data_IF_297942173595
#
_entry.id   IF_297942173595
#
_cell.length_a   1.000
_cell.length_b   1.000
_cell.length_c   1.000
_cell.angle_alpha   90.00
_cell.angle_beta   90.00
_cell.angle_gamma   90.00
#
_symmetry.space_group_name_H-M   'P 1'
#
loop_
_entity.id
_entity.type
_entity.pdbx_description
1 polymer ?
#
# COMPACT_ATOMS: atom_id res chain seq x y z
N UNK A 1 -9.30 -2.94 -0.78
CA UNK A 1 -8.05 -2.60 -1.26
C UNK A 1 -7.94 -1.09 -1.04
N UNK A 2 -7.42 -0.40 -0.21
CA UNK A 2 -7.54 0.94 0.25
C UNK A 2 -6.07 1.18 -0.36
N UNK A 3 -5.64 2.35 -0.87
CA UNK A 3 -4.24 3.24 -1.44
C UNK A 3 -3.92 3.37 0.08
N UNK A 4 -2.46 3.53 0.45
CA UNK A 4 -1.80 4.27 1.81
C UNK A 4 -1.72 5.36 1.77
N UNK A 5 -1.00 6.22 0.08
CA UNK A 5 -0.69 7.37 0.09
C UNK A 5 -1.82 8.47 0.27
N UNK A 6 -2.93 8.63 0.05
CA UNK A 6 -3.60 9.44 0.23
C UNK A 6 -4.10 10.02 1.68
N UNK A 7 -4.02 8.96 2.94
CA UNK A 7 -3.55 8.81 4.16
C UNK A 7 -2.73 9.82 4.70
N UNK A 8 -1.79 9.26 3.81
CA UNK A 8 0.07 10.38 4.60
C UNK A 8 -0.41 11.77 4.59
N UNK A 9 -0.16 12.17 5.73
CA UNK A 9 0.21 13.51 6.05
C UNK A 9 1.72 13.69 5.86
N UNK A 10 1.82 14.81 4.43
CA UNK A 10 3.73 15.02 4.63
C UNK A 10 3.55 16.31 3.75
N UNK A 11 5.07 16.75 3.68
CA UNK A 11 5.07 18.27 3.02
C UNK A 11 5.13 18.09 1.66
N UNK A 12 4.32 18.83 1.08
CA UNK A 12 4.43 18.65 -0.68
C UNK A 12 5.77 18.77 -1.55
N UNK A 13 6.85 19.22 -0.98
CA UNK A 13 7.85 19.25 -1.25
C UNK A 13 8.47 17.96 -1.66
N UNK A 14 8.22 17.13 -0.54
CA UNK A 14 8.65 15.54 -0.98
C UNK A 14 7.76 14.70 -1.65
N UNK A 15 6.80 15.14 -2.76
CA UNK A 15 5.47 14.53 -3.19
C UNK A 15 6.15 13.73 -3.91
N UNK A 16 7.19 14.03 -4.70
CA UNK A 16 7.71 12.72 -5.80
C UNK A 16 8.16 11.38 -5.23
N UNK A 17 9.41 12.08 -3.71
CA UNK A 17 9.57 10.54 -2.37
C UNK A 17 8.16 9.78 -1.92
N UNK A 18 7.41 10.77 -1.66
CA UNK A 18 6.47 9.66 -1.11
C UNK A 18 5.25 9.08 -2.34
N UNK A 19 5.54 9.39 -3.42
CA UNK A 19 4.85 8.49 -4.42
C UNK A 19 5.51 7.40 -4.41
N UNK A 20 7.17 7.62 -4.43
CA UNK A 20 8.29 6.39 -5.04
C UNK A 20 8.13 5.55 -4.20
N UNK A 21 7.38 5.63 -2.82
CA UNK A 21 7.95 5.17 -1.55
C UNK A 21 6.21 4.17 -1.41
N UNK A 22 5.22 5.08 -1.54
CA UNK A 22 4.39 4.86 -0.94
C UNK A 22 3.19 4.21 -2.02
N UNK A 23 3.45 5.24 -3.35
CA UNK A 23 2.61 5.03 -4.04
C UNK A 23 1.83 3.67 -5.02
N UNK A 24 2.70 2.64 -4.35
CA UNK A 24 2.06 0.99 -4.66
C UNK A 24 1.94 0.23 -3.45
N UNK A 25 1.65 1.34 -2.70
CA UNK A 25 1.20 0.36 -1.37
C UNK A 25 -0.41 0.55 -0.70
N UNK A 26 -1.07 -0.92 -0.45
CA UNK A 26 -2.05 -1.00 -0.34
C UNK A 26 -2.43 -1.71 1.19
N UNK A 27 -3.71 -1.14 1.69
CA UNK A 27 -4.28 -1.72 2.94
C UNK A 27 -5.23 -2.47 2.44
N UNK A 28 -5.48 -3.72 3.36
CA UNK A 28 -6.61 -4.72 3.23
C UNK A 28 -7.11 -5.29 4.53
N UNK A 29 -8.18 -5.84 4.52
CA UNK A 29 -9.06 -6.36 5.43
C UNK A 29 -8.26 -7.59 6.31
N UNK A 30 -7.98 -8.21 5.25
CA UNK A 30 -7.00 -9.73 5.98
C UNK A 30 -5.87 -10.53 4.74
N UNK A 31 -4.99 -11.14 5.59
CA UNK A 31 -3.99 -11.53 4.37
C UNK A 31 -4.37 -12.25 3.55
N UNK A 32 -5.91 -13.23 3.16
CA UNK A 32 -6.32 -13.19 2.08
C UNK A 32 -6.38 -12.52 0.70
N UNK A 33 -6.62 -11.03 1.08
CA UNK A 33 -6.96 -10.23 0.55
C UNK A 33 -6.24 -9.63 0.05
N UNK A 34 -5.18 -9.62 1.07
CA UNK A 34 -3.77 -9.27 0.24
C UNK A 34 -2.95 -9.60 -0.53
N UNK A 35 -2.82 -11.08 -0.30
CA UNK A 35 -2.35 -11.65 -1.65
C UNK A 35 -3.09 -11.88 -2.74
N UNK A 36 -4.54 -11.65 -3.02
CA UNK A 36 -5.35 -11.56 -4.38
C UNK A 36 -4.74 -10.01 -4.86
N UNK A 37 -4.98 -8.96 -3.71
CA UNK A 37 -4.87 -8.25 -4.54
C UNK A 37 -3.18 -7.46 -5.18
N UNK A 38 -2.41 -8.15 -4.26
CA UNK A 38 -0.69 -7.68 -4.94
C UNK A 38 -0.85 -8.66 -5.99
N UNK A 39 -1.02 -9.96 -5.91
CA UNK A 39 -0.78 -10.45 -7.25
C UNK A 39 -2.03 -9.77 -8.80
N UNK A 40 -2.67 -9.40 -8.37
CA UNK A 40 -3.48 -8.79 -9.40
C UNK A 40 -3.39 -7.58 -10.07
N UNK A 41 -2.78 -6.89 -9.52
CA UNK A 41 -2.76 -5.13 -9.44
C UNK A 41 -1.06 -4.82 -9.17
N UNK A 42 -0.17 -5.53 -8.93
CA UNK A 42 1.21 -5.55 -8.84
C UNK A 42 1.64 -4.70 -8.02
N UNK A 43 1.14 -4.67 -6.88
CA UNK A 43 1.20 -3.63 -5.05
C UNK A 43 1.56 -4.56 -3.89
N UNK A 44 2.40 -3.53 -3.26
CA UNK A 44 2.75 -4.00 -1.94
C UNK A 44 1.08 -4.07 -0.73
N UNK A 45 0.58 -5.00 -0.33
CA UNK A 45 0.17 -5.40 0.68
C UNK A 45 -0.03 -5.69 1.81
N UNK A 46 -0.61 -4.70 2.56
CA UNK A 46 -0.57 -4.78 3.89
C UNK A 46 -2.06 -5.26 5.00
N UNK A 47 -2.14 -6.01 5.83
CA UNK A 47 -3.11 -6.07 6.86
C UNK A 47 -2.84 -4.80 7.93
N UNK A 48 -3.61 -4.69 8.79
CA UNK A 48 -3.85 -3.67 9.75
C UNK A 48 -2.79 -4.02 10.87
N UNK A 49 -2.72 -5.11 10.54
CA UNK A 49 -1.67 -5.78 11.77
C UNK A 49 -0.51 -5.85 11.75
N UNK A 50 -0.15 -5.65 10.59
CA UNK A 50 0.65 -5.43 9.82
C UNK A 50 2.02 -6.71 9.00
N UNK A 51 0.71 -7.16 9.21
CA UNK A 51 0.95 -8.75 7.70
C UNK A 51 1.29 -7.99 6.21
N UNK A 52 2.31 -9.12 5.70
CA UNK A 52 2.31 -8.31 3.99
C UNK A 52 2.07 -9.50 3.17
N UNK A 53 1.97 -9.18 1.85
CA UNK A 53 1.96 -9.56 1.03
C UNK A 53 2.60 -8.87 -0.53
N UNK A 54 3.09 -9.20 -0.65
CA UNK A 54 4.03 -8.43 -1.95
C UNK A 54 4.21 -9.38 -3.03
N UNK A 55 4.53 -8.82 -4.77
CA UNK A 55 4.45 -9.34 -6.00
C UNK A 55 4.95 -10.99 -5.84
#
# INVERSE_FOLDING_TARGET
MQPLLPKLKYDQRFDEAFKHVFGKIVVCPDLTACKKNAKQYNVRAYTLDGDNASR
#
